data_IF_772392709819
#
_entry.id   IF_772392709819
#
_cell.length_a   1.000
_cell.length_b   1.000
_cell.length_c   1.000
_cell.angle_alpha   90.00
_cell.angle_beta   90.00
_cell.angle_gamma   90.00
#
_symmetry.space_group_name_H-M   'P 1'
#
loop_
_entity.id
_entity.type
_entity.pdbx_description
1 polymer ?
#
# COMPACT_ATOMS: atom_id res chain seq x y z
N UNK A 1 -10.32 -2.93 -13.76
CA UNK A 1 -10.52 -1.32 -13.40
C UNK A 1 -9.28 -0.99 -12.19
N UNK A 2 -8.45 0.05 -12.04
CA UNK A 2 -7.30 -0.03 -11.16
C UNK A 2 -7.43 -0.42 -9.70
N UNK A 3 -8.61 -0.16 -9.34
CA UNK A 3 -8.73 -0.94 -7.97
C UNK A 3 -8.28 -2.33 -7.69
N UNK A 4 -8.94 -3.26 -9.01
CA UNK A 4 -8.44 -4.70 -9.09
C UNK A 4 -7.29 -4.52 -9.22
N UNK A 5 -6.64 -4.12 -10.17
CA UNK A 5 -5.08 -4.40 -10.95
C UNK A 5 -4.15 -3.77 -9.32
N UNK A 6 -4.49 -2.64 -8.39
CA UNK A 6 -3.59 -2.61 -7.43
C UNK A 6 -3.76 -3.93 -6.90
N UNK A 7 -5.15 -4.55 -6.16
CA UNK A 7 -5.47 -5.53 -5.12
C UNK A 7 -4.31 -6.62 -6.23
N UNK A 8 -4.45 -7.19 -7.30
CA UNK A 8 -3.70 -8.20 -7.48
C UNK A 8 -2.41 -8.10 -7.37
N UNK A 9 -1.81 -6.33 -7.82
CA UNK A 9 -0.07 -6.66 -7.51
C UNK A 9 0.13 -6.39 -6.40
N UNK A 10 -0.47 -6.25 -5.40
CA UNK A 10 -0.45 -5.68 -4.08
C UNK A 10 0.00 -7.34 -3.37
N UNK A 11 -1.42 -8.19 -4.02
CA UNK A 11 -1.26 -9.82 -3.07
C UNK A 11 -0.02 -10.63 -4.04
N UNK A 12 0.61 -10.07 -4.57
CA UNK A 12 1.87 -10.89 -5.23
C UNK A 12 3.59 -10.42 -4.26
N UNK A 13 2.91 -9.58 -3.63
CA UNK A 13 4.02 -8.53 -2.46
C UNK A 13 4.79 -10.14 -1.53
N UNK A 14 5.66 -10.41 -1.01
CA UNK A 14 6.15 -11.24 -0.17
C UNK A 14 5.82 -10.56 1.53
N UNK A 15 5.89 -8.96 1.47
CA UNK A 15 5.85 -8.26 2.54
C UNK A 15 4.59 -7.67 2.72
N UNK A 16 3.36 -8.00 1.93
CA UNK A 16 1.90 -7.76 2.03
C UNK A 16 1.32 -8.84 2.48
N UNK A 17 1.08 -8.95 3.92
CA UNK A 17 0.15 -9.72 4.95
C UNK A 17 -2.06 -10.22 4.44
N UNK A 18 -1.87 -9.04 4.09
CA UNK A 18 -3.46 -8.69 4.07
C UNK A 18 -3.95 -7.94 3.41
N UNK A 19 -4.96 -7.61 3.12
CA UNK A 19 -5.52 -6.13 2.31
C UNK A 19 -6.85 -6.38 2.55
N UNK A 20 -7.52 -5.65 3.15
CA UNK A 20 -8.82 -4.71 4.02
C UNK A 20 -9.18 -3.88 2.69
N UNK A 21 -10.43 -4.16 2.41
CA UNK A 21 -11.57 -3.55 1.48
C UNK A 21 -11.51 -2.43 2.38
N UNK A 22 -11.71 -1.09 2.46
CA UNK A 22 -11.64 -0.03 3.31
C UNK A 22 -12.95 1.07 2.42
N UNK A 23 -12.61 0.83 0.93
CA UNK A 23 -13.38 2.35 0.34
C UNK A 23 -12.90 2.10 -0.71
N UNK A 24 -13.71 2.88 -1.99
CA UNK A 24 -13.75 2.65 -3.23
C UNK A 24 -12.48 3.92 -3.57
N UNK A 25 -11.66 4.57 -2.65
CA UNK A 25 -11.03 5.56 -2.93
C UNK A 25 -9.48 4.97 -2.56
N UNK A 26 -9.51 4.39 -1.51
CA UNK A 26 -8.19 3.76 -0.75
C UNK A 26 -8.19 2.27 -0.45
N UNK A 27 -7.45 1.26 0.08
CA UNK A 27 -7.09 0.10 0.59
C UNK A 27 -5.81 0.34 1.89
N UNK A 28 -6.79 -0.82 2.71
CA UNK A 28 -5.69 -1.04 4.02
C UNK A 28 -5.37 -2.15 3.99
N UNK A 29 -3.80 -1.62 3.67
CA UNK A 29 -3.10 -3.26 3.64
C UNK A 29 -2.18 -2.78 4.74
N UNK A 30 -1.98 -4.84 5.14
CA UNK A 30 -1.29 -5.20 6.24
C UNK A 30 0.23 -5.44 5.76
N UNK A 31 1.06 -5.31 6.59
CA UNK A 31 2.29 -5.67 5.92
C UNK A 31 2.99 -6.15 7.18
N UNK A 32 4.34 -6.78 6.99
CA UNK A 32 5.61 -7.26 8.18
C UNK A 32 6.11 -5.93 8.92
N UNK A 33 6.28 -5.11 8.67
CA UNK A 33 6.56 -3.66 8.97
C UNK A 33 6.14 -2.07 7.92
N UNK A 34 5.29 -1.83 8.95
CA UNK A 34 4.71 -0.57 8.50
C UNK A 34 5.50 1.04 8.59
N UNK A 35 5.70 0.93 8.95
CA UNK A 35 7.45 1.66 9.42
C UNK A 35 8.31 1.85 8.50
N UNK A 36 8.98 0.57 8.56
CA UNK A 36 9.87 0.53 7.36
C UNK A 36 9.63 0.73 6.03
N UNK A 37 8.57 -0.30 5.37
CA UNK A 37 7.54 -0.03 4.13
C UNK A 37 6.92 1.81 3.72
N UNK A 38 6.79 2.50 4.81
CA UNK A 38 6.08 3.50 4.51
C UNK A 38 7.33 4.62 4.27
N UNK A 39 8.82 4.29 5.29
CA UNK A 39 10.08 5.09 4.83
C UNK A 39 10.44 4.87 3.38
N UNK A 40 10.84 3.52 3.07
CA UNK A 40 11.12 3.29 1.75
C UNK A 40 10.19 3.90 0.87
N UNK A 41 9.15 3.87 0.50
CA UNK A 41 8.74 4.70 -0.30
C UNK A 41 8.55 6.37 -0.19
N UNK A 42 8.76 6.54 1.38
CA UNK A 42 8.35 8.27 1.05
C UNK A 42 10.23 8.34 0.68
N UNK A 43 11.29 7.75 0.52
CA UNK A 43 12.45 7.83 -0.09
C UNK A 43 12.44 7.85 -1.52
N UNK A 44 11.41 7.03 -1.78
CA UNK A 44 10.88 7.08 -3.22
C UNK A 44 10.11 8.27 -4.32
N UNK A 45 9.74 8.82 -3.12
CA UNK A 45 8.80 10.36 -3.92
C UNK A 45 7.36 9.50 -3.58
N UNK A 46 7.24 8.42 -3.16
CA UNK A 46 5.53 8.09 -2.79
C UNK A 46 5.21 8.15 -1.07
N UNK A 47 3.77 8.56 -1.38
CA UNK A 47 3.15 9.28 -0.08
C UNK A 47 2.34 8.16 0.15
N UNK A 48 2.35 7.67 1.41
CA UNK A 48 0.79 6.86 1.64
C UNK A 48 0.57 7.14 3.70
N UNK A 49 -0.50 6.70 4.22
CA UNK A 49 -0.46 7.28 5.52
C UNK A 49 -0.30 5.70 6.16
N UNK A 50 0.44 5.69 7.08
CA UNK A 50 1.07 5.19 7.93
C UNK A 50 -0.23 4.89 8.87
N UNK A 51 -0.61 3.82 9.40
CA UNK A 51 -2.07 3.33 10.29
C UNK A 51 -1.70 2.49 11.20
N UNK A 52 -0.15 2.24 11.37
CA UNK A 52 0.28 1.67 12.42
C UNK A 52 -0.10 1.70 14.20
N UNK A 53 -0.90 3.51 14.24
CA UNK A 53 -0.80 3.68 15.55
C UNK A 53 -2.48 3.12 16.14
N UNK A 54 -3.30 3.14 15.10
CA UNK A 54 -4.72 3.07 15.25
C UNK A 54 -4.63 1.82 15.69
N UNK A 55 -5.79 1.38 16.85
CA UNK A 55 -6.31 0.22 17.29
C UNK A 55 -6.76 -1.09 16.00
N UNK A 56 -6.18 -2.04 15.96
CA UNK A 56 -6.88 -2.92 15.21
C UNK A 56 -5.88 -2.46 13.60
N UNK A 57 -5.03 -1.82 13.57
CA UNK A 57 -4.54 -1.61 12.23
C UNK A 57 -2.80 -1.66 12.38
N UNK A 58 -2.23 -2.73 13.75
CA UNK A 58 -1.39 -2.80 13.19
C UNK A 58 -0.26 -3.02 11.93
N UNK A 59 0.89 -2.59 11.83
CA UNK A 59 1.29 -2.61 10.61
C UNK A 59 0.36 -2.10 9.63
N UNK A 60 -0.35 -1.22 9.63
CA UNK A 60 -1.32 -1.23 8.65
C UNK A 60 -0.91 -0.17 7.50
N UNK A 61 -0.70 0.25 6.27
CA UNK A 61 -0.60 1.68 5.24
C UNK A 61 -2.17 1.57 4.70
N UNK A 62 -2.63 2.61 4.59
CA UNK A 62 -3.42 3.05 4.05
C UNK A 62 -2.63 3.81 2.21
N UNK A 63 -3.34 2.96 1.47
CA UNK A 63 -2.80 3.16 0.19
C UNK A 63 -3.83 3.89 -0.72
N UNK A 64 -3.71 4.98 -1.04
CA UNK A 64 -4.91 5.39 -1.77
C UNK A 64 -4.61 5.02 -3.65
N UNK A 65 -6.02 5.00 -4.16
CA UNK A 65 -6.31 4.33 -5.58
C UNK A 65 -6.13 5.66 -5.73
N UNK A 66 -5.52 5.94 -7.09
CA UNK A 66 -4.91 7.13 -7.80
C UNK A 66 -5.30 7.12 -9.13
N UNK A 67 -4.49 7.73 -10.22
CA UNK A 67 -4.97 7.37 -11.39
C UNK A 67 -4.11 6.04 -12.23
N UNK A 68 -4.16 5.93 -13.32
CA UNK A 68 -3.20 4.71 -13.81
C UNK A 68 -2.09 5.13 -13.74
N UNK A 69 -1.93 6.04 -14.03
CA UNK A 69 -0.44 6.43 -13.97
C UNK A 69 0.76 6.43 -12.76
N UNK A 70 -0.49 6.81 -11.67
CA UNK A 70 -0.09 6.82 -10.16
C UNK A 70 -0.05 5.69 -9.86
N UNK A 71 -0.89 4.64 -10.17
CA UNK A 71 -1.23 3.19 -9.35
C UNK A 71 0.12 2.38 -9.95
N UNK A 72 0.67 2.84 -11.65
CA UNK A 72 1.87 1.99 -12.19
C UNK A 72 3.09 2.38 -10.89
N UNK A 73 3.48 3.63 -10.82
CA UNK A 73 4.52 4.10 -10.03
C UNK A 73 4.71 3.47 -9.18
N UNK A 74 3.39 3.60 -8.01
CA UNK A 74 3.47 2.25 -6.98
C UNK A 74 3.34 1.28 -7.12
N UNK A 75 3.30 0.56 -7.92
CA UNK A 75 3.17 -0.93 -8.04
C UNK A 75 5.09 -0.89 -8.64
N UNK A 76 5.38 -0.27 -9.50
CA UNK A 76 7.30 -0.46 -9.66
C UNK A 76 7.31 0.05 -8.71
N UNK A 77 7.50 0.85 -7.58
CA UNK A 77 8.02 1.25 -6.54
C UNK A 77 7.98 0.19 -5.66
N UNK A 78 7.06 -0.36 -5.46
CA UNK A 78 6.66 -2.02 -4.43
C UNK A 78 7.51 -2.88 -4.59
N UNK A 79 7.58 -3.22 -5.95
CA UNK A 79 8.22 -4.12 -6.77
C UNK A 79 9.88 -4.06 -6.13
N UNK A 80 10.52 -3.25 -6.35
CA UNK A 80 11.46 -2.70 -5.64
C UNK A 80 11.83 -2.84 -4.65
N UNK A 81 10.98 -3.21 -3.38
CA UNK A 81 11.19 -3.58 -2.19
C UNK A 81 11.65 -4.65 -1.44
#
# INVERSE_FOLDING_TARGET
>A
DQRNLLVSSLEKLDFVEKIYKSDANFLLVKVDNADLRYNQLLEKGIVVRNRSNQPLCQNCLRITIGTKNENTILINTLNEL
#
